data_IF_911685855556
#
_entry.id   IF_911685855556
#
_cell.length_a   1.000
_cell.length_b   1.000
_cell.length_c   1.000
_cell.angle_alpha   90.00
_cell.angle_beta   90.00
_cell.angle_gamma   90.00
#
_symmetry.space_group_name_H-M   'P 1'
#
loop_
_entity.id
_entity.type
_entity.pdbx_description
1 polymer ?
#
# COMPACT_ATOMS: atom_id res chain seq x y z
N UNK A 1 -1.42 31.75 -2.42
CA UNK A 1 -0.79 30.61 -1.52
C UNK A 1 -2.28 29.22 -1.80
N UNK A 2 -2.10 28.68 -2.54
CA UNK A 2 -3.22 27.02 -2.74
C UNK A 2 -2.14 25.96 -2.26
N UNK A 3 -2.19 25.48 -1.42
CA UNK A 3 -1.54 24.46 -0.82
C UNK A 3 -2.11 22.76 -2.15
N UNK A 4 -1.67 22.58 -2.92
CA UNK A 4 -1.74 21.70 -3.74
C UNK A 4 -1.31 20.24 -3.03
N UNK A 5 -2.52 19.96 -2.19
CA UNK A 5 -1.75 17.99 -1.36
C UNK A 5 -1.72 17.42 -2.98
N UNK A 6 -0.48 16.76 -3.03
CA UNK A 6 -0.35 15.73 -3.93
C UNK A 6 -0.69 14.53 -3.27
N UNK A 7 -1.68 13.96 -2.94
CA UNK A 7 -2.13 12.68 -2.68
C UNK A 7 -1.27 12.14 -3.88
N UNK A 8 -0.24 11.61 -3.87
CA UNK A 8 -0.06 10.06 -4.55
C UNK A 8 -0.20 9.02 -3.92
N UNK A 9 -0.32 7.96 -4.44
CA UNK A 9 -0.73 7.36 -3.84
C UNK A 9 -0.31 6.55 -2.87
N UNK A 10 0.51 6.59 -2.61
CA UNK A 10 1.55 6.80 -0.88
C UNK A 10 0.49 6.91 0.13
N UNK A 11 -0.75 7.98 0.37
CA UNK A 11 -2.08 8.34 0.36
C UNK A 11 -2.98 7.26 0.74
N UNK A 12 -2.78 6.34 -0.29
CA UNK A 12 -3.95 5.37 -0.06
C UNK A 12 -3.56 4.43 1.37
N UNK A 13 -2.44 4.09 0.67
CA UNK A 13 -1.01 3.28 2.02
C UNK A 13 -1.32 4.08 3.89
N UNK A 14 -1.28 5.20 3.37
CA UNK A 14 -1.10 6.08 4.63
C UNK A 14 -2.40 6.16 4.92
N UNK A 15 -3.67 6.08 4.26
CA UNK A 15 -4.75 6.62 4.68
C UNK A 15 -5.16 4.77 5.61
N UNK A 16 -4.73 3.78 5.10
CA UNK A 16 -5.56 2.65 5.74
C UNK A 16 -4.57 2.46 6.84
N UNK A 17 -3.30 3.04 6.97
CA UNK A 17 -2.31 2.83 8.45
C UNK A 17 -3.28 3.70 9.08
N UNK A 18 -3.41 4.99 8.88
CA UNK A 18 -4.22 6.34 9.24
C UNK A 18 -5.41 5.75 10.02
N UNK A 19 -6.02 5.38 9.25
CA UNK A 19 -7.66 4.64 9.42
C UNK A 19 -7.66 3.83 11.01
N UNK A 20 -6.54 3.40 10.62
CA UNK A 20 -6.33 2.24 12.32
C UNK A 20 -5.28 3.03 13.02
N UNK A 21 -4.33 3.73 12.56
CA UNK A 21 -2.69 4.25 13.98
C UNK A 21 -3.38 5.77 13.84
N UNK A 22 -3.99 6.89 13.13
CA UNK A 22 -3.89 7.84 13.33
C UNK A 22 -4.97 8.51 14.41
N UNK A 23 -5.88 7.61 14.94
CA UNK A 23 -7.20 8.07 15.62
C UNK A 23 -7.81 8.80 15.34
N UNK A 24 -7.70 9.61 13.98
CA UNK A 24 -8.88 10.37 13.30
C UNK A 24 -9.83 9.32 13.11
N UNK A 25 -10.82 8.72 14.58
CA UNK A 25 -12.14 8.52 14.52
C UNK A 25 -12.96 7.94 13.57
N UNK A 26 -13.16 6.39 13.60
CA UNK A 26 -13.53 5.75 14.19
C UNK A 26 -14.60 6.94 15.26
N UNK A 27 -15.21 7.84 14.19
CA UNK A 27 -16.51 8.52 14.64
C UNK A 27 -17.25 8.62 13.38
N UNK A 28 -18.24 7.67 12.70
CA UNK A 28 -19.30 7.07 13.52
C UNK A 28 -20.10 5.62 13.18
N UNK A 29 -20.24 4.59 13.65
CA UNK A 29 -20.93 4.72 14.77
C UNK A 29 -20.00 3.64 15.97
N UNK A 30 -20.03 4.14 17.02
CA UNK A 30 -19.96 3.31 18.06
C UNK A 30 -18.50 2.30 18.27
N UNK A 31 -17.78 2.51 19.21
CA UNK A 31 -16.90 1.57 20.00
C UNK A 31 -18.27 0.50 20.06
N UNK A 32 -18.18 -0.47 20.25
CA UNK A 32 -19.21 -1.53 20.06
C UNK A 32 -19.03 -2.50 21.17
N UNK A 33 -19.12 -1.53 22.46
CA UNK A 33 -19.36 -1.56 23.66
C UNK A 33 -20.59 -2.09 24.02
N UNK A 34 -21.94 -2.12 22.84
CA UNK A 34 -23.22 -3.00 23.06
C UNK A 34 -22.88 -4.79 22.09
N UNK A 35 -21.34 -4.71 21.16
CA UNK A 35 -21.25 -6.12 20.93
C UNK A 35 -21.09 -7.11 21.18
N UNK A 36 -20.26 -7.32 22.49
CA UNK A 36 -20.20 -8.33 23.33
C UNK A 36 -21.09 -7.93 24.32
N UNK A 37 -21.61 -9.11 25.01
CA UNK A 37 -22.95 -9.41 25.60
C UNK A 37 -22.85 -9.64 26.94
N UNK A 38 -23.13 -9.64 27.89
CA UNK A 38 -23.44 -10.05 29.48
C UNK A 38 -24.50 -11.40 29.28
N UNK A 39 -24.17 -12.41 29.46
CA UNK A 39 -25.12 -13.69 29.63
C UNK A 39 -26.26 -13.85 30.90
N UNK A 40 -26.84 -14.09 30.96
CA UNK A 40 -27.65 -14.27 31.94
C UNK A 40 -28.02 -16.02 31.48
N UNK A 41 -27.13 -16.68 32.75
CA UNK A 41 -27.26 -18.52 32.28
C UNK A 41 -28.18 -18.54 34.07
N UNK A 42 -28.08 -19.84 34.30
CA UNK A 42 -28.45 -20.61 36.08
C UNK A 42 -27.31 -21.08 36.00
N UNK A 43 -26.24 -21.26 35.60
CA UNK A 43 -24.70 -22.06 35.26
C UNK A 43 -23.91 -20.45 35.77
N UNK A 44 -23.35 -20.07 37.29
CA UNK A 44 -22.61 -19.07 38.03
C UNK A 44 -21.48 -19.73 36.97
N UNK A 45 -21.10 -20.59 36.69
CA UNK A 45 -19.92 -20.96 36.08
C UNK A 45 -19.54 -20.56 34.51
N UNK A 46 -20.28 -20.37 33.89
CA UNK A 46 -20.84 -19.84 32.34
C UNK A 46 -20.84 -17.85 32.79
N UNK A 47 -21.48 -17.43 33.71
CA UNK A 47 -21.75 -16.56 34.09
C UNK A 47 -20.38 -15.52 34.31
N UNK A 48 -19.47 -16.11 35.02
CA UNK A 48 -18.49 -15.82 35.75
C UNK A 48 -17.50 -15.98 34.50
N UNK A 49 -17.16 -16.77 33.61
CA UNK A 49 -16.52 -16.82 32.30
C UNK A 49 -16.63 -15.81 31.52
N UNK A 50 -18.27 -15.70 30.75
CA UNK A 50 -18.28 -14.57 30.52
C UNK A 50 -17.55 -13.39 31.04
N UNK A 51 -17.98 -13.07 31.98
CA UNK A 51 -17.52 -12.32 32.46
C UNK A 51 -16.20 -11.69 32.68
N UNK A 52 -15.35 -12.58 32.74
CA UNK A 52 -13.72 -12.48 32.32
C UNK A 52 -13.55 -12.14 31.27
N UNK A 53 -14.29 -12.70 30.09
CA UNK A 53 -14.17 -12.71 28.73
C UNK A 53 -14.22 -11.02 28.39
N UNK A 54 -15.59 -10.75 28.60
CA UNK A 54 -16.28 -9.48 28.81
C UNK A 54 -15.09 -8.27 29.60
N UNK A 55 -14.16 -8.14 30.30
CA UNK A 55 -13.08 -7.41 30.63
C UNK A 55 -11.91 -7.65 30.22
N UNK A 56 -11.58 -9.03 29.56
CA UNK A 56 -10.56 -9.14 28.73
C UNK A 56 -10.55 -8.46 27.17
N UNK A 57 -12.18 -8.09 26.55
CA UNK A 57 -12.53 -7.77 25.97
C UNK A 57 -12.62 -6.08 25.93
N UNK A 58 -12.74 -5.46 26.99
CA UNK A 58 -12.74 -4.17 27.25
C UNK A 58 -11.00 -3.98 27.60
N UNK A 59 -10.47 -4.73 27.88
CA UNK A 59 -8.79 -3.94 27.87
C UNK A 59 -8.14 -4.60 26.56
N UNK A 60 -8.46 -5.03 25.41
CA UNK A 60 -8.51 -5.53 24.31
C UNK A 60 -7.65 -6.23 24.33
N UNK A 61 -7.54 -7.21 24.89
CA UNK A 61 -6.98 -8.70 25.49
C UNK A 61 -7.83 -9.66 24.49
N UNK A 62 -7.88 -9.68 23.67
CA UNK A 62 -8.91 -10.28 22.50
C UNK A 62 -8.65 -12.01 22.44
N UNK A 63 -7.29 -12.34 22.59
CA UNK A 63 -7.23 -13.80 22.68
C UNK A 63 -7.67 -14.26 24.09
N UNK A 64 -7.37 -13.31 25.09
CA UNK A 64 -7.24 -14.07 26.30
C UNK A 64 -9.61 -14.34 26.60
N UNK A 65 -9.46 -12.87 25.61
CA UNK A 65 -11.22 -12.82 25.80
C UNK A 65 -11.91 -13.97 24.85
N UNK A 66 -11.21 -14.59 23.87
CA UNK A 66 -11.58 -15.53 22.93
C UNK A 66 -12.00 -16.85 23.70
N UNK A 67 -10.68 -17.19 24.78
CA UNK A 67 -10.48 -18.57 25.53
C UNK A 67 -11.24 -18.33 26.71
N UNK A 68 -11.52 -17.44 26.91
CA UNK A 68 -12.59 -17.13 28.00
C UNK A 68 -14.38 -17.75 27.44
N UNK A 69 -14.37 -17.03 26.78
CA UNK A 69 -15.80 -17.29 25.70
C UNK A 69 -15.45 -18.32 25.00
N UNK A 70 -14.97 -19.39 24.44
CA UNK A 70 -14.79 -21.20 24.26
C UNK A 70 -14.64 -21.39 25.67
N UNK A 71 -14.26 -21.41 26.59
CA UNK A 71 -14.39 -22.38 28.10
C UNK A 71 -15.96 -21.74 28.58
N UNK A 72 -16.44 -20.87 28.59
CA UNK A 72 -18.04 -20.88 28.41
C UNK A 72 -18.58 -21.09 27.67
N UNK A 73 -18.42 -21.30 26.26
CA UNK A 73 -18.98 -22.62 25.62
C UNK A 73 -19.03 -23.84 25.41
N UNK A 74 -17.80 -24.71 25.85
CA UNK A 74 -17.65 -25.69 26.46
C UNK A 74 -19.18 -26.32 27.49
N UNK A 75 -19.63 -25.67 28.22
CA UNK A 75 -20.36 -25.34 29.50
C UNK A 75 -21.83 -25.21 29.10
N UNK A 76 -21.98 -24.37 28.10
CA UNK A 76 -23.34 -23.77 27.20
C UNK A 76 -23.14 -23.96 25.76
N UNK A 77 -23.05 -25.51 25.14
CA UNK A 77 -22.87 -24.95 23.62
C UNK A 77 -24.18 -24.63 23.16
N UNK A 78 -23.77 -24.14 22.01
CA UNK A 78 -24.45 -23.16 20.97
C UNK A 78 -25.05 -21.98 22.02
N UNK A 79 -24.80 -21.84 22.92
CA UNK A 79 -25.57 -20.05 23.64
C UNK A 79 -25.49 -18.82 22.67
N UNK A 80 -25.95 -18.21 22.10
CA UNK A 80 -25.51 -17.45 20.97
C UNK A 80 -25.49 -16.07 21.54
N UNK A 81 -25.62 -15.56 22.29
CA UNK A 81 -24.52 -14.34 23.35
C UNK A 81 -23.12 -14.78 23.38
N UNK A 82 -22.29 -16.13 23.83
CA UNK A 82 -21.55 -16.79 23.57
C UNK A 82 -20.61 -16.81 22.21
N UNK A 83 -21.67 -17.50 21.62
CA UNK A 83 -21.14 -17.21 19.72
C UNK A 83 -20.77 -15.89 19.27
N UNK A 84 -21.74 -15.24 20.07
CA UNK A 84 -21.56 -13.37 19.13
C UNK A 84 -19.95 -13.23 19.97
N UNK A 85 -20.04 -13.29 21.15
CA UNK A 85 -19.04 -12.49 21.71
C UNK A 85 -17.54 -13.31 21.11
N UNK A 86 -17.57 -14.44 21.09
CA UNK A 86 -16.41 -15.53 20.08
C UNK A 86 -15.82 -14.61 19.03
N UNK A 87 -17.26 -14.45 18.30
CA UNK A 87 -16.90 -14.56 16.65
C UNK A 87 -16.58 -12.56 16.66
N UNK A 88 -16.79 -11.48 17.90
CA UNK A 88 -16.25 -10.57 17.85
C UNK A 88 -15.01 -10.46 18.23
N UNK A 89 -14.49 -10.93 19.47
CA UNK A 89 -13.27 -11.16 19.40
C UNK A 89 -12.21 -11.72 18.45
N UNK A 90 -12.81 -12.60 17.52
CA UNK A 90 -12.06 -13.27 16.51
C UNK A 90 -11.92 -12.18 15.43
N UNK A 91 -13.03 -11.32 15.48
CA UNK A 91 -12.89 -10.07 14.26
C UNK A 91 -11.45 -9.04 14.73
N UNK A 92 -11.86 -8.70 16.26
CA UNK A 92 -10.71 -8.03 16.53
C UNK A 92 -9.14 -8.52 16.84
N UNK A 93 -8.97 -10.52 16.69
CA UNK A 93 -8.25 -10.83 16.79
C UNK A 93 -7.27 -10.39 15.26
N UNK A 94 -8.58 -10.63 14.07
CA UNK A 94 -8.02 -10.55 12.77
C UNK A 94 -7.35 -8.97 12.35
N UNK A 95 -8.35 -8.21 13.02
CA UNK A 95 -7.75 -6.81 12.93
C UNK A 95 -6.24 -6.06 13.25
N UNK A 96 -5.90 -6.64 14.53
CA UNK A 96 -4.66 -6.85 14.79
C UNK A 96 -3.08 -7.10 13.65
N UNK A 97 -3.82 -8.95 13.51
CA UNK A 97 -3.31 -9.63 12.76
C UNK A 97 -3.49 -8.68 11.70
N UNK A 98 -3.86 -7.93 10.81
CA UNK A 98 -3.76 -7.36 9.97
C UNK A 98 -3.03 -6.14 9.48
N UNK A 99 -3.16 -5.41 10.76
CA UNK A 99 -2.26 -4.67 11.25
C UNK A 99 -0.76 -4.60 11.28
N UNK A 100 -0.82 -6.13 11.82
CA UNK A 100 0.88 -6.80 11.44
C UNK A 100 0.91 -7.04 10.02
N UNK A 101 -0.12 -7.28 9.62
CA UNK A 101 0.21 -7.82 7.98
C UNK A 101 0.37 -9.31 7.94
N UNK A 102 0.12 -9.81 8.75
CA UNK A 102 0.00 -11.58 9.24
C UNK A 102 -1.32 -12.00 8.46
N UNK A 103 -1.31 -11.49 7.24
CA UNK A 103 -2.53 -11.57 6.54
C UNK A 103 -3.13 -13.14 6.35
N UNK A 104 -2.53 -13.90 6.43
CA UNK A 104 -2.99 -15.78 7.08
C UNK A 104 -3.88 -15.82 8.03
N UNK A 105 -3.10 -15.32 8.75
CA UNK A 105 -3.89 -15.37 10.88
C UNK A 105 -5.06 -14.63 10.75
N UNK A 106 -4.65 -13.42 9.88
CA UNK A 106 -5.67 -12.02 9.87
C UNK A 106 -7.03 -13.12 9.08
N UNK A 107 -7.29 -13.40 8.09
CA UNK A 107 -7.96 -14.44 6.94
C UNK A 107 -9.00 -15.50 8.00
N UNK A 108 -7.88 -16.13 8.40
CA UNK A 108 -8.17 -17.06 9.35
C UNK A 108 -9.44 -16.78 10.36
N UNK A 109 -8.70 -15.46 10.99
CA UNK A 109 -9.45 -14.90 12.35
C UNK A 109 -10.96 -14.30 11.62
N UNK A 110 -10.60 -13.85 10.15
CA UNK A 110 -12.24 -13.22 10.01
C UNK A 110 -13.43 -14.52 9.20
N UNK A 111 -12.28 -15.65 8.67
CA UNK A 111 -13.03 -16.58 8.25
C UNK A 111 -14.09 -17.50 9.90
N UNK A 112 -13.32 -17.63 10.60
CA UNK A 112 -13.64 -17.68 11.94
C UNK A 112 -14.97 -16.94 12.82
N UNK A 113 -14.78 -15.60 12.52
CA UNK A 113 -16.03 -15.01 12.88
C UNK A 113 -17.38 -15.44 12.15
N UNK A 114 -16.82 -15.30 10.58
CA UNK A 114 -18.04 -15.42 9.99
C UNK A 114 -18.57 -17.05 9.92
N UNK A 115 -17.90 -18.01 10.43
CA UNK A 115 -18.35 -19.05 10.83
C UNK A 115 -19.28 -19.56 11.50
N UNK A 116 -18.64 -18.39 12.94
CA UNK A 116 -19.72 -18.50 14.16
C UNK A 116 -20.88 -17.89 13.94
N UNK A 117 -21.28 -16.40 13.60
CA UNK A 117 -22.26 -15.44 12.83
C UNK A 117 -21.89 -15.35 11.41
N UNK A 118 -22.72 -15.72 10.60
CA UNK A 118 -22.53 -15.49 9.02
C UNK A 118 -23.20 -14.16 8.57
N UNK A 119 -23.88 -13.35 9.48
CA UNK A 119 -25.19 -12.46 9.07
C UNK A 119 -24.45 -11.07 9.58
N UNK A 120 -23.49 -10.86 10.00
CA UNK A 120 -22.67 -9.73 10.65
C UNK A 120 -21.44 -8.91 9.14
N UNK A 121 -21.76 -7.94 8.69
CA UNK A 121 -21.38 -6.80 7.59
C UNK A 121 -19.96 -7.11 7.80
N UNK A 122 -19.77 -6.30 9.48
CA UNK A 122 -18.15 -6.46 9.27
C UNK A 122 -17.41 -6.63 8.90
N UNK A 123 -17.67 -8.33 9.50
CA UNK A 123 -16.81 -9.67 9.69
C UNK A 123 -16.43 -10.19 8.23
N UNK A 124 -17.52 -9.77 7.62
CA UNK A 124 -17.05 -9.63 5.47
C UNK A 124 -16.31 -8.74 5.36
N UNK A 125 -16.72 -7.37 5.67
CA UNK A 125 -15.74 -6.41 5.46
C UNK A 125 -14.01 -6.68 6.03
N UNK A 126 -13.88 -7.13 6.95
CA UNK A 126 -12.49 -7.36 7.45
C UNK A 126 -11.88 -8.60 6.18
N UNK A 127 -13.18 -9.82 6.15
CA UNK A 127 -11.84 -10.79 5.18
C UNK A 127 -11.68 -10.14 3.89
N UNK A 128 -12.95 -9.48 3.84
CA UNK A 128 -12.94 -9.50 1.72
C UNK A 128 -11.44 -8.01 2.36
N UNK A 129 -10.89 -7.08 3.55
CA UNK A 129 -9.93 -6.28 3.20
C UNK A 129 -8.52 -7.37 2.84
N UNK A 130 -8.76 -8.20 4.12
CA UNK A 130 -7.89 -9.18 4.46
C UNK A 130 -7.51 -9.87 3.15
N UNK A 131 -8.54 -10.47 2.48
CA UNK A 131 -8.24 -10.84 0.75
C UNK A 131 -7.50 -10.15 0.15
N UNK A 132 -7.97 -9.13 -0.18
CA UNK A 132 -7.23 -7.86 -1.12
C UNK A 132 -5.78 -7.80 -1.49
N UNK A 133 -5.70 -7.49 0.40
CA UNK A 133 -3.72 -7.26 0.74
C UNK A 133 -3.53 -8.80 0.56
N UNK A 134 -4.01 -9.83 0.69
CA UNK A 134 -3.11 -11.21 0.37
C UNK A 134 -3.12 -11.29 -0.65
N UNK A 135 -3.74 -10.61 -2.12
CA UNK A 135 -3.89 -10.50 -3.40
C UNK A 135 -4.70 -11.41 -4.42
N UNK A 136 -5.93 -12.12 -3.17
CA UNK A 136 -7.17 -12.83 -3.18
C UNK A 136 -8.09 -12.15 -3.64
N UNK A 137 -8.26 -11.78 -5.07
CA UNK A 137 -9.13 -10.54 -5.52
C UNK A 137 -10.20 -10.83 -5.44
N UNK A 138 -10.95 -12.56 -5.99
CA UNK A 138 -12.16 -12.77 -5.95
C UNK A 138 -12.98 -13.51 -4.90
N UNK A 139 -12.46 -13.73 -4.09
CA UNK A 139 -12.60 -14.05 -2.74
C UNK A 139 -13.07 -12.31 -2.11
N UNK A 140 -11.87 -11.58 -1.96
CA UNK A 140 -12.10 -9.75 -1.69
C UNK A 140 -13.59 -9.26 -2.33
N UNK A 141 -13.66 -9.78 -3.28
CA UNK A 141 -15.04 -8.93 -3.87
C UNK A 141 -16.55 -9.64 -3.42
N UNK A 142 -16.08 -10.82 -3.08
CA UNK A 142 -17.42 -12.08 -3.02
C UNK A 142 -17.35 -11.28 -1.26
N UNK A 143 -16.90 -11.05 -0.59
CA UNK A 143 -16.94 -10.71 0.84
C UNK A 143 -17.29 -9.47 0.87
N UNK A 144 -16.84 -8.02 0.26
CA UNK A 144 -17.09 -6.94 0.15
C UNK A 144 -18.40 -7.07 -0.54
N UNK A 145 -19.27 -7.99 -1.76
CA UNK A 145 -20.25 -7.92 -1.87
C UNK A 145 -21.61 -8.57 -1.20
N UNK A 146 -20.82 -9.57 -0.30
CA UNK A 146 -21.54 -10.17 0.58
C UNK A 146 -22.16 -9.12 1.84
N UNK A 147 -20.77 -8.62 2.06
CA UNK A 147 -21.08 -6.94 3.37
C UNK A 147 -22.24 -6.44 3.29
N UNK A 148 -21.99 -5.99 2.04
CA UNK A 148 -23.39 -5.22 1.38
C UNK A 148 -24.66 -5.19 1.25
N UNK A 149 -24.73 -6.92 1.05
CA UNK A 149 -26.37 -7.78 0.54
C UNK A 149 -26.67 -7.31 2.47
N UNK A 150 -25.68 -7.51 3.28
CA UNK A 150 -26.23 -7.81 4.42
C UNK A 150 -26.80 -6.29 5.38
N UNK A 151 -25.25 -5.55 5.00
CA UNK A 151 -25.31 -4.28 5.71
C UNK A 151 -26.00 -3.14 4.18
N UNK A 152 -26.54 -2.69 3.32
CA UNK A 152 -26.69 -2.07 2.41
C UNK A 152 -25.74 -0.13 3.07
N UNK A 153 -25.99 -0.30 4.39
CA UNK A 153 -25.62 0.98 4.75
C UNK A 153 -23.97 0.98 5.21
N UNK A 154 -23.04 -0.14 4.78
CA UNK A 154 -21.97 -0.48 5.29
C UNK A 154 -20.70 0.58 4.15
N UNK A 155 -20.61 1.27 4.41
CA UNK A 155 -19.50 2.91 3.71
C UNK A 155 -18.21 2.21 3.50
N UNK A 156 -17.76 1.03 4.32
CA UNK A 156 -16.60 0.55 3.87
C UNK A 156 -16.12 -0.76 3.02
N UNK A 157 -17.60 -1.02 2.75
CA UNK A 157 -17.67 -1.91 1.72
C UNK A 157 -17.58 -1.70 0.85
N UNK A 158 -18.29 -0.52 -0.05
CA UNK A 158 -18.54 0.25 -0.41
C UNK A 158 -16.84 1.02 -1.59
N UNK A 159 -16.56 1.79 -0.17
CA UNK A 159 -14.94 2.00 -0.20
C UNK A 159 -13.63 1.07 -1.23
N UNK A 160 -13.92 0.18 -0.52
CA UNK A 160 -13.25 -1.32 -0.20
C UNK A 160 -13.23 -1.47 -2.38
N UNK A 161 -14.66 -1.72 -2.20
CA UNK A 161 -14.95 -2.13 -3.79
C UNK A 161 -14.25 -1.23 -4.60
N UNK A 162 -15.05 0.09 -4.31
CA UNK A 162 -14.39 1.44 -5.42
C UNK A 162 -12.45 1.51 -5.55
N UNK A 163 -12.40 0.79 -4.40
CA UNK A 163 -10.31 0.81 -4.77
C UNK A 163 -9.93 -0.35 -5.86
N UNK A 164 -10.51 -1.67 -5.12
CA UNK A 164 -10.62 -3.04 -6.29
C UNK A 164 -11.11 -3.07 -7.60
N UNK A 165 -12.09 -2.01 -7.49
CA UNK A 165 -11.88 -1.81 -9.49
C UNK A 165 -11.42 -0.98 -10.19
N UNK A 166 -11.02 0.11 -9.48
CA UNK A 166 -10.47 1.36 -9.90
C UNK A 166 -8.57 0.63 -10.16
N UNK A 167 -8.10 -0.03 -8.85
CA UNK A 167 -6.91 -0.75 -8.90
C UNK A 167 -6.94 -2.32 -10.53
N UNK A 168 -7.69 -2.43 -11.01
CA UNK A 168 -8.31 -3.72 -12.18
C UNK A 168 -8.66 -2.90 -13.11
N UNK A 169 -8.72 -1.37 -13.60
CA UNK A 169 -9.28 -0.80 -14.26
C UNK A 169 -10.40 -0.74 -14.91
N UNK A 170 -11.28 -0.86 -14.01
CA UNK A 170 -12.78 -0.72 -14.16
C UNK A 170 -13.49 0.19 -13.36
N UNK A 171 -12.83 1.37 -14.04
CA UNK A 171 -13.26 2.72 -13.23
C UNK A 171 -15.02 3.46 -13.66
N UNK A 172 -16.00 2.58 -14.43
CA UNK A 172 -16.94 2.78 -14.05
C UNK A 172 -17.50 1.97 -12.89
N UNK A 173 -17.17 0.61 -12.83
CA UNK A 173 -17.61 -0.18 -11.07
C UNK A 173 -17.21 0.41 -9.94
N UNK A 174 -16.14 1.50 -10.38
CA UNK A 174 -15.59 2.34 -9.25
C UNK A 174 -16.20 3.45 -8.93
N UNK A 175 -16.76 4.03 -9.44
CA UNK A 175 -17.19 5.23 -9.45
C UNK A 175 -19.01 4.72 -8.98
N UNK A 176 -19.33 3.94 -9.36
CA UNK A 176 -20.53 3.84 -9.11
C UNK A 176 -20.45 3.28 -7.70
N UNK A 177 -19.30 2.25 -7.16
CA UNK A 177 -19.26 1.77 -5.50
C UNK A 177 -18.63 3.39 -4.92
N UNK A 178 -18.08 4.01 -5.03
CA UNK A 178 -17.78 5.20 -4.16
C UNK A 178 -18.68 6.42 -4.37
N UNK A 179 -19.30 6.30 -5.12
CA UNK A 179 -20.74 7.21 -5.33
C UNK A 179 -21.68 6.66 -4.21
N UNK A 180 -21.76 5.26 -4.43
CA UNK A 180 -22.55 4.60 -2.94
C UNK A 180 -21.76 5.13 -1.77
N UNK A 181 -20.80 5.03 -1.62
CA UNK A 181 -20.40 5.52 -0.48
C UNK A 181 -20.43 6.94 0.30
N UNK A 182 -20.36 7.82 -1.04
CA UNK A 182 -20.39 9.34 -0.96
C UNK A 182 -22.10 9.49 -0.66
N UNK A 183 -23.04 8.99 -1.16
CA UNK A 183 -24.12 9.15 -0.76
C UNK A 183 -24.10 9.04 0.54
N UNK A 184 -23.75 8.05 1.48
CA UNK A 184 -23.91 8.09 2.91
C UNK A 184 -23.14 8.66 3.64
N UNK A 185 -22.07 8.85 2.96
CA UNK A 185 -21.00 10.22 3.66
C UNK A 185 -20.78 11.22 3.19
N UNK A 186 -21.47 12.35 3.06
CA UNK A 186 -21.49 13.18 1.56
C UNK A 186 -20.36 14.47 2.34
N UNK A 187 -20.02 14.53 3.37
CA UNK A 187 -18.93 15.44 3.70
C UNK A 187 -17.54 14.97 3.72
N UNK A 188 -16.86 13.69 3.05
CA UNK A 188 -16.11 13.03 3.35
C UNK A 188 -14.89 13.45 2.10
N UNK A 189 -14.17 14.55 2.58
CA UNK A 189 -13.28 15.00 1.65
C UNK A 189 -12.60 14.21 0.36
N UNK A 190 -11.98 13.34 1.69
CA UNK A 190 -11.40 12.22 0.47
C UNK A 190 -11.72 11.50 -0.12
N UNK A 191 -12.85 11.01 0.30
CA UNK A 191 -13.61 10.50 -0.96
C UNK A 191 -13.91 10.60 -1.84
N UNK A 192 -14.54 11.86 -1.86
CA UNK A 192 -14.99 13.14 -3.12
C UNK A 192 -13.58 13.42 -3.60
N UNK A 193 -12.44 13.88 -3.49
CA UNK A 193 -11.11 13.82 -4.26
C UNK A 193 -10.90 12.31 -5.18
N UNK A 194 -11.15 11.09 -4.27
CA UNK A 194 -10.65 10.08 -5.05
C UNK A 194 -11.99 9.82 -6.19
N UNK A 195 -13.11 10.01 -5.97
CA UNK A 195 -14.09 9.55 -6.97
C UNK A 195 -13.99 10.84 -8.08
N UNK A 196 -13.17 11.99 -7.93
CA UNK A 196 -13.19 13.50 -8.81
C UNK A 196 -12.00 12.68 -9.60
N UNK A 197 -10.72 12.10 -8.74
CA UNK A 197 -9.42 11.85 -10.18
C UNK A 197 -10.13 10.70 -10.55
N UNK A 198 -10.94 9.73 -10.30
CA UNK A 198 -11.27 8.50 -10.92
C UNK A 198 -12.35 8.50 -11.80
N UNK A 199 -12.87 10.09 -11.98
CA UNK A 199 -13.71 10.11 -13.22
C UNK A 199 -13.09 10.73 -14.07
N UNK A 200 -12.08 11.98 -13.70
CA UNK A 200 -11.40 12.12 -14.70
C UNK A 200 -10.37 11.50 -15.18
N UNK A 201 -9.70 10.23 -14.71
CA UNK A 201 -8.99 9.38 -15.05
C UNK A 201 -9.80 8.26 -16.37
N UNK A 202 -10.89 8.62 -15.88
CA UNK A 202 -12.20 7.53 -16.62
C UNK A 202 -12.14 8.32 -17.99
N UNK A 203 -12.31 9.93 -18.06
CA UNK A 203 -13.08 10.05 -19.08
C UNK A 203 -11.97 10.65 -20.31
N UNK A 204 -10.60 10.45 -19.53
CA UNK A 204 -9.53 10.44 -19.92
C UNK A 204 -8.87 9.85 -20.94
N UNK A 205 -9.09 8.54 -20.35
CA UNK A 205 -8.29 7.32 -20.61
C UNK A 205 -9.67 6.52 -21.31
N UNK A 206 -10.89 6.71 -21.91
CA UNK A 206 -11.74 5.93 -22.17
C UNK A 206 -11.97 5.83 -23.40
N UNK A 207 -10.75 6.63 -24.54
CA UNK A 207 -10.62 6.73 -25.90
C UNK A 207 -9.12 5.80 -26.41
N UNK A 208 -8.60 5.52 -24.58
CA UNK A 208 -7.17 4.80 -25.48
C UNK A 208 -7.23 3.10 -25.75
N UNK A 209 -6.34 3.03 -26.69
CA UNK A 209 -5.97 2.00 -27.20
C UNK A 209 -5.66 1.34 -26.19
N UNK A 210 -5.60 -0.41 -26.15
CA UNK A 210 -4.87 -1.07 -25.13
C UNK A 210 -4.58 -2.56 -25.85
N UNK A 211 -2.99 -2.86 -25.26
CA UNK A 211 -1.80 -3.72 -25.71
C UNK A 211 -1.33 -4.18 -24.46
N UNK A 212 -1.85 -6.01 -24.58
CA UNK A 212 -2.03 -6.49 -23.56
C UNK A 212 -0.17 -7.46 -23.55
N UNK A 213 0.68 -7.70 -22.59
CA UNK A 213 1.81 -8.40 -22.08
C UNK A 213 1.32 -10.07 -21.38
N UNK A 214 1.81 -10.70 -20.82
CA UNK A 214 1.50 -11.42 -20.06
C UNK A 214 2.00 -10.97 -18.70
N UNK A 215 2.48 -9.91 -18.23
CA UNK A 215 2.14 -9.24 -16.96
C UNK A 215 2.18 -7.39 -16.65
N UNK A 216 1.72 -7.22 -17.94
CA UNK A 216 1.57 -5.51 -18.60
C UNK A 216 0.34 -5.60 -19.37
N UNK A 217 -0.72 -4.16 -18.79
CA UNK A 217 -1.61 -3.62 -19.93
C UNK A 217 -0.88 -2.55 -20.23
N UNK A 218 -0.72 -2.28 -21.15
CA UNK A 218 -0.32 -1.02 -21.58
C UNK A 218 -1.60 -0.30 -22.73
N UNK A 219 -1.90 0.84 -21.65
CA UNK A 219 -3.06 1.83 -22.45
C UNK A 219 -2.49 3.14 -22.91
N UNK A 220 -2.76 3.67 -24.24
CA UNK A 220 -2.25 4.91 -24.68
C UNK A 220 -3.20 5.52 -25.80
N UNK A 221 -2.89 6.74 -26.33
CA UNK A 221 -3.66 8.02 -26.91
C UNK A 221 -2.78 7.15 -28.66
N UNK A 222 -3.95 6.70 -29.31
CA UNK A 222 -3.75 7.04 -30.69
C UNK A 222 -2.79 6.12 -31.58
N UNK A 223 -3.07 5.76 -32.41
CA UNK A 223 -2.45 4.46 -33.02
C UNK A 223 -0.54 4.95 -33.45
N UNK A 224 -0.81 6.22 -33.99
CA UNK A 224 0.84 7.19 -33.83
C UNK A 224 1.61 6.06 -32.41
N UNK A 225 1.00 5.99 -31.18
CA UNK A 225 1.75 6.16 -30.02
C UNK A 225 2.26 4.27 -29.89
N UNK A 226 1.23 3.13 -31.19
CA UNK A 226 1.05 1.47 -30.76
C UNK A 226 2.96 1.67 -30.74
N UNK A 227 3.46 1.68 -31.71
CA UNK A 227 5.20 1.40 -31.55
C UNK A 227 5.44 1.33 -30.37
N UNK A 228 5.58 2.65 -29.35
CA UNK A 228 6.26 2.81 -28.78
C UNK A 228 5.63 2.02 -27.47
N UNK A 229 4.25 2.17 -27.66
CA UNK A 229 3.19 0.78 -26.91
C UNK A 229 3.99 -0.19 -26.62
N UNK A 230 4.74 -1.07 -27.91
CA UNK A 230 5.49 -2.30 -28.21
C UNK A 230 6.65 -2.21 -27.49
N UNK A 231 7.19 -1.02 -27.93
CA UNK A 231 8.61 -0.78 -27.19
C UNK A 231 8.40 -1.11 -25.48
N UNK A 232 7.65 -0.02 -24.99
CA UNK A 232 7.38 -0.14 -23.40
C UNK A 232 6.82 -1.57 -23.25
N UNK A 233 6.05 -1.88 -23.69
CA UNK A 233 5.96 -3.37 -23.13
C UNK A 233 6.99 -4.59 -22.90
N UNK A 234 7.90 -4.41 -23.97
CA UNK A 234 9.00 -5.23 -23.93
C UNK A 234 10.45 -4.83 -23.01
N UNK A 235 10.11 -3.49 -22.68
CA UNK A 235 10.93 -3.37 -21.77
C UNK A 235 10.98 -3.53 -20.95
N UNK A 236 9.41 -3.38 -20.31
CA UNK A 236 8.34 -3.67 -18.80
C UNK A 236 8.68 -5.38 -18.93
N UNK A 237 8.47 -6.13 -19.92
CA UNK A 237 8.64 -7.73 -19.83
C UNK A 237 10.67 -7.83 -19.19
N UNK A 238 11.28 -7.12 -19.70
CA UNK A 238 12.22 -7.28 -19.36
C UNK A 238 12.51 -6.55 -17.65
N UNK A 239 12.39 -5.51 -17.50
CA UNK A 239 12.38 -5.06 -16.10
C UNK A 239 11.66 -6.31 -15.04
N UNK A 240 10.54 -6.79 -15.31
CA UNK A 240 9.74 -7.73 -14.64
C UNK A 240 10.73 -9.20 -14.42
N UNK A 241 11.69 -9.49 -15.53
CA UNK A 241 12.79 -10.63 -15.40
C UNK A 241 13.88 -9.89 -14.35
N UNK A 242 14.37 -8.94 -14.91
CA UNK A 242 15.73 -8.29 -13.92
C UNK A 242 15.76 -7.94 -12.45
N UNK A 243 14.95 -7.37 -12.12
CA UNK A 243 13.83 -6.85 -11.06
C UNK A 243 13.09 -7.94 -10.12
N UNK A 244 11.98 -8.81 -10.81
CA UNK A 244 11.37 -9.97 -10.34
C UNK A 244 12.09 -10.94 -9.92
N UNK A 245 13.54 -11.10 -10.34
CA UNK A 245 14.62 -12.50 -10.42
C UNK A 245 15.32 -12.01 -8.79
N UNK A 246 14.83 -10.68 -8.04
CA UNK A 246 15.65 -10.74 -7.07
C UNK A 246 14.84 -10.46 -6.12
N UNK A 247 13.40 -9.90 -6.05
CA UNK A 247 12.82 -9.81 -5.07
C UNK A 247 11.26 -10.99 -5.24
N UNK A 248 11.66 -12.06 -5.92
CA UNK A 248 10.93 -13.21 -5.92
C UNK A 248 9.29 -13.05 -5.87
N UNK A 249 8.98 -12.28 -7.09
CA UNK A 249 7.65 -11.95 -7.38
C UNK A 249 6.93 -12.91 -7.56
N UNK A 250 5.35 -13.10 -7.10
CA UNK A 250 4.55 -13.93 -8.22
C UNK A 250 3.69 -13.46 -8.22
N UNK A 251 3.22 -12.20 -8.77
CA UNK A 251 2.03 -11.53 -9.40
C UNK A 251 1.37 -12.51 -10.42
N UNK A 252 0.14 -12.80 -10.11
CA UNK A 252 -0.58 -12.93 -11.06
C UNK A 252 -1.83 -11.61 -12.03
N UNK A 253 -1.64 -10.57 -11.52
CA UNK A 253 -2.46 -9.48 -12.28
C UNK A 253 -1.20 -8.76 -12.85
N UNK A 254 -1.83 -8.54 -14.02
CA UNK A 254 -0.93 -7.42 -15.27
C UNK A 254 -0.92 -5.50 -14.21
N UNK A 255 -0.03 -5.82 -14.54
CA UNK A 255 0.37 -3.25 -14.01
C UNK A 255 0.11 -3.28 -15.07
N UNK A 256 -0.87 -2.50 -14.66
CA UNK A 256 -1.25 -0.99 -15.80
C UNK A 256 -0.57 -0.03 -15.77
N UNK A 257 -0.22 0.68 -17.27
CA UNK A 257 0.69 1.36 -17.72
C UNK A 257 -0.11 2.34 -18.69
N UNK A 258 0.14 3.67 -18.26
CA UNK A 258 -0.86 4.41 -18.87
C UNK A 258 0.34 5.10 -19.97
N UNK A 259 0.33 5.46 -21.00
CA UNK A 259 0.78 6.38 -21.85
C UNK A 259 0.57 7.79 -22.54
N UNK A 260 0.58 9.25 -22.20
CA UNK A 260 0.05 9.84 -22.14
C UNK A 260 1.22 11.39 -22.99
N UNK A 261 0.54 11.74 -24.08
CA UNK A 261 0.76 12.94 -24.33
C UNK A 261 2.02 13.89 -23.59
N UNK A 262 2.67 14.85 -23.29
CA UNK A 262 3.19 16.00 -22.91
C UNK A 262 1.73 16.54 -21.74
N UNK A 263 1.33 17.02 -22.92
CA UNK A 263 0.63 18.44 -22.59
C UNK A 263 -0.92 17.59 -21.58
N UNK A 264 -1.62 16.03 -21.81
CA UNK A 264 -2.01 15.26 -20.87
C UNK A 264 -1.52 15.03 -19.91
N UNK A 265 -0.21 14.76 -19.30
CA UNK A 265 0.22 13.61 -18.80
C UNK A 265 0.12 15.22 -17.71
N UNK A 266 0.87 16.58 -17.68
CA UNK A 266 0.87 17.85 -16.78
C UNK A 266 -0.67 18.32 -16.54
N UNK A 267 -1.81 17.97 -17.66
CA UNK A 267 -3.17 18.25 -17.10
C UNK A 267 -4.23 17.59 -16.24
N UNK A 268 -3.73 15.89 -16.38
CA UNK A 268 -4.17 14.89 -15.60
C UNK A 268 -3.69 14.72 -14.53
N UNK A 269 -1.91 14.03 -14.49
CA UNK A 269 -1.80 14.01 -13.29
C UNK A 269 -1.20 14.51 -12.51
N UNK A 270 -0.67 15.80 -12.87
CA UNK A 270 -0.47 17.23 -12.01
C UNK A 270 1.11 17.54 -11.73
N UNK A 271 1.56 16.28 -11.87
CA UNK A 271 2.93 16.19 -11.50
C UNK A 271 4.05 17.40 -11.65
N UNK A 272 4.90 17.40 -10.75
CA UNK A 272 6.52 18.17 -10.67
C UNK A 272 6.72 18.35 -12.20
N UNK A 273 7.51 19.03 -13.11
CA UNK A 273 7.98 19.29 -14.79
C UNK A 273 9.03 18.09 -14.53
N UNK A 274 9.89 17.93 -13.22
CA UNK A 274 10.94 17.09 -13.66
C UNK A 274 10.60 15.59 -13.40
N UNK A 275 9.37 15.39 -13.32
CA UNK A 275 8.78 13.61 -13.05
C UNK A 275 8.68 13.14 -14.36
N UNK A 276 9.78 12.19 -14.78
CA UNK A 276 9.88 11.49 -15.71
C UNK A 276 9.05 10.22 -15.78
N UNK A 277 7.77 9.98 -14.73
CA UNK A 277 6.64 9.44 -15.06
C UNK A 277 6.50 9.48 -14.10
N UNK A 278 5.56 8.68 -12.76
CA UNK A 278 4.87 8.86 -11.70
C UNK A 278 4.56 6.81 -11.50
N UNK A 279 4.79 6.06 -10.44
CA UNK A 279 3.80 4.67 -9.77
C UNK A 279 2.61 5.64 -8.89
N UNK A 280 1.15 5.15 -8.94
CA UNK A 280 0.15 5.65 -8.20
C UNK A 280 -0.56 4.11 -8.49
N UNK A 281 -0.23 3.17 -8.44
CA UNK A 281 -0.76 1.69 -8.70
C UNK A 281 -1.05 2.11 -10.34
N UNK A 282 -0.76 2.31 -10.69
CA UNK A 282 -0.54 2.26 -12.38
C UNK A 282 0.50 3.18 -12.41
N UNK A 283 1.61 2.57 -13.22
CA UNK A 283 2.45 3.28 -14.10
C UNK A 283 2.43 4.70 -15.08
N UNK A 284 2.62 5.39 -15.38
CA UNK A 284 1.74 6.43 -15.66
C UNK A 284 2.77 7.63 -16.46
N UNK A 285 3.31 7.28 -17.81
CA UNK A 285 4.27 8.20 -18.06
C UNK A 285 4.08 9.09 -20.02
N UNK A 286 4.78 10.11 -19.95
CA UNK A 286 4.51 11.16 -20.89
C UNK A 286 5.64 10.69 -21.63
N UNK A 287 4.89 10.41 -23.08
CA UNK A 287 5.50 9.69 -24.42
C UNK A 287 6.51 10.84 -25.07
N UNK A 288 6.28 12.03 -24.41
CA UNK A 288 7.73 12.62 -25.34
C UNK A 288 9.18 13.35 -24.17
N UNK A 289 9.65 13.58 -24.84
CA UNK A 289 11.15 14.49 -24.17
C UNK A 289 11.89 12.99 -24.03
N UNK A 290 12.62 12.80 -22.75
CA UNK A 290 13.59 11.56 -23.01
C UNK A 290 13.39 10.22 -22.98
N UNK A 291 11.75 10.06 -23.31
CA UNK A 291 10.66 9.17 -23.78
C UNK A 291 10.81 8.91 -25.58
N UNK A 292 11.77 9.49 -26.40
CA UNK A 292 12.10 9.33 -27.80
C UNK A 292 13.31 8.80 -27.39
N UNK A 293 14.13 8.89 -26.38
CA UNK A 293 15.20 8.11 -26.27
C UNK A 293 15.25 6.53 -25.61
N UNK A 294 15.83 5.75 -26.60
CA UNK A 294 15.24 4.24 -26.28
C UNK A 294 16.04 4.10 -24.57
N UNK A 295 17.00 4.28 -24.67
CA UNK A 295 17.82 4.18 -23.09
C UNK A 295 16.83 5.39 -22.21
N UNK A 296 16.93 6.30 -22.95
CA UNK A 296 16.00 7.28 -21.95
C UNK A 296 14.83 6.51 -21.52
N UNK A 297 13.60 6.20 -22.04
CA UNK A 297 12.55 5.06 -21.99
C UNK A 297 12.87 3.82 -20.86
N UNK A 298 13.88 3.57 -21.29
CA UNK A 298 14.47 2.19 -20.50
C UNK A 298 14.39 2.60 -19.04
N UNK A 299 15.15 3.81 -18.90
CA UNK A 299 15.34 4.25 -17.64
C UNK A 299 14.20 4.57 -16.68
N UNK A 300 13.29 5.06 -17.44
CA UNK A 300 11.85 5.55 -16.86
C UNK A 300 11.16 4.50 -16.72
N UNK A 301 11.21 3.57 -17.40
CA UNK A 301 9.92 2.53 -16.73
C UNK A 301 10.63 1.76 -16.37
N UNK A 302 12.03 1.23 -16.06
CA UNK A 302 13.07 0.51 -14.56
C UNK A 302 12.28 1.09 -13.46
N UNK A 303 12.69 2.56 -13.20
CA UNK A 303 12.72 3.34 -12.10
C UNK A 303 11.10 3.55 -11.52
N UNK A 304 10.09 3.36 -12.64
CA UNK A 304 8.88 3.28 -12.04
C UNK A 304 8.03 1.96 -11.83
N UNK A 305 8.80 1.11 -12.38
CA UNK A 305 8.36 -0.73 -12.24
C UNK A 305 9.10 -0.78 -10.97
N UNK A 306 10.25 -0.20 -10.63
CA UNK A 306 10.77 -0.60 -9.27
C UNK A 306 9.87 -0.04 -7.89
N UNK A 307 9.39 1.12 -8.38
CA UNK A 307 8.35 1.40 -7.09
C UNK A 307 7.53 0.62 -7.26
N UNK A 308 6.89 0.00 -8.27
CA UNK A 308 5.83 -0.89 -8.73
C UNK A 308 6.03 -2.56 -7.39
N UNK A 309 7.24 -2.64 -7.71
CA UNK A 309 8.17 -3.76 -6.86
C UNK A 309 7.96 -3.55 -5.36
N UNK A 310 8.68 -2.23 -5.65
CA UNK A 310 8.78 -2.11 -3.99
C UNK A 310 7.37 -2.06 -3.13
N UNK A 311 6.20 -1.49 -3.54
CA UNK A 311 4.83 -0.81 -3.62
C UNK A 311 4.46 -2.63 -3.13
N UNK A 312 4.53 -3.43 -3.63
CA UNK A 312 3.84 -5.45 -3.66
C UNK A 312 4.77 -6.03 -2.44
N UNK A 313 6.32 -5.55 -2.51
CA UNK A 313 7.13 -6.15 -1.58
C UNK A 313 6.58 -5.39 -0.12
N UNK A 314 6.46 -4.06 -0.11
CA UNK A 314 6.19 -3.78 1.14
C UNK A 314 4.54 -3.08 1.37
N UNK A 315 3.98 -3.70 2.39
CA UNK A 315 2.88 -3.11 2.46
C UNK A 315 2.42 -1.63 2.84
N UNK A 316 3.45 -0.99 3.70
CA UNK A 316 3.96 0.05 4.08
C UNK A 316 4.67 0.77 4.00
N UNK A 317 5.12 1.95 3.39
CA UNK A 317 6.22 2.88 2.93
C UNK A 317 7.55 2.61 3.85
N UNK A 318 8.07 2.32 2.67
CA UNK A 318 9.80 2.47 3.22
C UNK A 318 10.55 3.79 3.15
N UNK A 319 11.73 4.09 3.75
CA UNK A 319 12.47 5.55 3.67
C UNK A 319 12.12 5.96 1.94
N UNK A 320 12.05 7.21 1.77
CA UNK A 320 11.97 7.37 0.75
C UNK A 320 13.46 8.17 -0.70
N UNK A 321 14.62 7.79 0.63
CA UNK A 321 16.09 7.89 0.13
C UNK A 321 15.61 6.12 -0.74
N UNK A 322 15.51 4.87 0.54
CA UNK A 322 15.59 4.33 0.07
C UNK A 322 14.79 3.63 -1.15
N UNK A 323 13.08 3.97 -1.15
CA UNK A 323 12.96 3.68 -2.70
C UNK A 323 13.56 4.57 -3.95
N UNK A 324 13.68 5.51 -3.99
CA UNK A 324 14.37 6.61 -4.71
C UNK A 324 15.65 5.68 -5.52
N UNK A 325 16.49 5.53 -4.18
CA UNK A 325 18.04 5.16 -4.51
C UNK A 325 17.69 3.58 -5.19
N UNK A 326 16.62 2.82 -4.88
CA UNK A 326 16.51 1.18 -5.60
C UNK A 326 15.96 1.66 -6.64
N UNK A 327 14.83 2.36 -7.63
CA UNK A 327 14.83 2.61 -8.40
C UNK A 327 15.54 2.95 -9.16
N UNK A 328 16.62 4.83 -8.98
CA UNK A 328 17.87 4.55 -9.67
C UNK A 328 18.67 3.64 -9.50
N UNK A 329 19.03 2.36 -8.60
CA UNK A 329 19.83 1.62 -9.13
C UNK A 329 19.67 0.84 -10.28
N UNK A 330 18.48 0.18 -10.55
CA UNK A 330 17.28 -0.54 -11.28
C UNK A 330 17.68 0.36 -12.58
N UNK A 331 17.66 1.48 -12.78
CA UNK A 331 17.62 2.70 -13.90
C UNK A 331 18.85 1.91 -15.02
N UNK A 332 19.94 1.83 -14.31
CA UNK A 332 21.37 0.95 -14.88
C UNK A 332 22.77 1.87 -14.61
N UNK A 333 23.19 1.94 -16.19
CA UNK A 333 24.88 2.35 -16.39
C UNK A 333 24.45 3.85 -16.49
N UNK A 334 24.29 4.75 -15.57
CA UNK A 334 25.16 6.01 -15.60
C UNK A 334 26.23 6.38 -15.06
N UNK A 335 27.06 7.18 -15.11
CA UNK A 335 28.11 7.34 -14.61
C UNK A 335 28.55 7.42 -13.07
N UNK A 336 28.39 6.14 -12.32
CA UNK A 336 28.39 6.45 -10.53
C UNK A 336 29.20 7.82 -10.16
N UNK A 337 30.32 8.17 -10.72
CA UNK A 337 30.96 9.20 -10.85
C UNK A 337 30.57 10.53 -10.72
N UNK A 338 29.60 10.70 -11.39
CA UNK A 338 28.53 11.86 -11.21
C UNK A 338 27.94 12.05 -9.94
N UNK A 339 27.60 11.09 -9.62
CA UNK A 339 26.83 11.17 -8.72
C UNK A 339 27.91 11.14 -6.88
N UNK A 340 28.72 10.19 -6.97
CA UNK A 340 30.00 10.60 -6.45
C UNK A 340 30.29 12.33 -6.45
N UNK A 341 30.47 12.61 -7.31
CA UNK A 341 31.16 13.85 -7.32
C UNK A 341 30.31 15.54 -6.54
N UNK A 342 28.94 14.99 -7.14
CA UNK A 342 27.73 15.84 -6.48
C UNK A 342 28.03 15.86 -4.98
N UNK A 343 27.60 14.21 -4.68
CA UNK A 343 27.93 13.83 -2.87
C UNK A 343 29.24 14.73 -2.69
N UNK A 344 30.21 14.20 -2.87
CA UNK A 344 31.62 14.47 -2.32
C UNK A 344 31.45 15.99 -2.35
N UNK A 345 31.41 16.80 -2.91
CA UNK A 345 31.34 17.99 -3.25
C UNK A 345 30.24 18.94 -2.10
N UNK A 346 29.21 18.56 -1.60
CA UNK A 346 27.77 18.60 -0.89
C UNK A 346 28.93 18.39 0.54
N UNK A 347 29.52 17.19 0.92
CA UNK A 347 30.05 16.73 1.88
C UNK A 347 30.60 17.83 2.45
N UNK A 348 32.05 17.96 1.32
CA UNK A 348 32.92 18.87 2.09
C UNK A 348 32.44 20.69 2.19
N UNK A 349 31.69 20.93 1.44
CA UNK A 349 30.81 22.04 1.98
C UNK A 349 29.57 21.93 2.98
N UNK A 350 29.64 20.38 3.68
CA UNK A 350 28.87 20.54 4.77
C UNK A 350 26.87 20.30 4.69
N UNK A 351 26.75 20.55 3.09
CA UNK A 351 25.25 20.67 2.53
C UNK A 351 24.61 19.05 2.38
N UNK A 352 24.92 18.23 2.77
CA UNK A 352 24.69 16.84 2.95
C UNK A 352 23.37 16.68 3.81
N UNK A 353 22.09 16.13 3.09
CA UNK A 353 21.11 15.80 3.94
C UNK A 353 21.43 14.22 4.94
N UNK A 354 20.48 14.49 5.97
CA UNK A 354 20.48 13.25 6.78
C UNK A 354 19.66 12.73 6.02
N UNK A 355 20.10 10.95 6.30
CA UNK A 355 19.18 10.24 5.39
C UNK A 355 17.75 9.76 6.37
N UNK A 356 17.59 10.05 7.73
CA UNK A 356 16.62 10.37 8.59
C UNK A 356 15.37 11.77 7.81
N UNK A 357 16.16 12.85 7.69
CA UNK A 357 15.34 13.64 6.92
C UNK A 357 14.91 13.56 5.60
N UNK A 358 15.50 12.45 4.93
CA UNK A 358 15.25 11.79 3.65
C UNK A 358 14.00 10.88 3.68
N UNK A 359 13.83 10.51 4.69
CA UNK A 359 12.72 9.31 4.77
C UNK A 359 11.14 10.13 4.50
N UNK A 360 11.03 11.35 4.32
CA UNK A 360 9.70 12.14 3.83
C UNK A 360 9.99 12.47 2.66
N UNK A 361 8.56 13.17 1.54
CA UNK A 361 8.52 13.49 0.79
C UNK A 361 9.57 14.41 0.48
N UNK A 362 9.96 14.36 -1.39
CA UNK A 362 11.29 15.22 -2.05
C UNK A 362 10.56 16.61 -2.32
N UNK A 363 8.87 16.16 -2.71
CA UNK A 363 8.22 17.09 -3.40
C UNK A 363 8.29 18.46 -2.57
N UNK A 364 8.40 18.60 -1.61
CA UNK A 364 8.28 20.21 -0.84
C UNK A 364 9.52 20.43 -0.82
N UNK A 365 10.88 20.16 -1.70
CA UNK A 365 12.39 20.17 -1.72
C UNK A 365 12.31 21.80 -2.62
N UNK A 366 13.35 22.29 -2.90
CA UNK A 366 13.77 23.48 -4.55
C UNK A 366 14.55 22.42 -5.40
N UNK A 367 14.41 22.73 -6.37
CA UNK A 367 15.13 21.56 -7.27
C UNK A 367 16.39 21.19 -7.40
N UNK A 368 17.51 21.86 -6.42
CA UNK A 368 18.99 21.93 -5.92
C UNK A 368 19.10 20.87 -5.38
N UNK A 369 17.86 21.01 -4.08
CA UNK A 369 17.70 19.97 -2.63
C UNK A 369 17.41 19.22 -3.27
N UNK A 370 15.99 19.25 -4.03
CA UNK A 370 15.82 17.44 -4.34
C UNK A 370 17.13 16.95 -5.50
N UNK A 371 17.80 17.41 -6.50
CA UNK A 371 18.80 16.73 -6.89
C UNK A 371 19.55 15.66 -6.23
N UNK A 372 20.14 17.05 -5.15
CA UNK A 372 21.07 16.39 -3.99
C UNK A 372 20.26 15.36 -3.41
N UNK A 373 19.09 15.60 -2.86
CA UNK A 373 18.81 14.31 -2.04
C UNK A 373 18.07 13.07 -2.91
N UNK A 374 17.96 12.89 -4.12
CA UNK A 374 18.10 11.79 -4.92
C UNK A 374 19.60 11.52 -5.33
N UNK A 375 20.71 11.89 -5.90
CA UNK A 375 22.27 11.58 -5.70
C UNK A 375 22.40 10.51 -4.48
N UNK A 376 22.51 11.75 -3.06
CA UNK A 376 22.21 11.14 -2.10
C UNK A 376 21.87 9.50 -2.00
N UNK A 377 20.84 9.52 -1.96
CA UNK A 377 20.30 8.61 -1.99
C UNK A 377 20.34 7.02 -2.70
N UNK A 378 20.64 7.77 -4.04
CA UNK A 378 21.45 6.36 -4.74
C UNK A 378 22.60 6.42 -4.86
N UNK A 379 23.73 6.97 -3.82
CA UNK A 379 25.14 6.63 -3.08
C UNK A 379 24.41 5.75 -1.99
N UNK A 380 24.03 5.89 -0.84
CA UNK A 380 23.64 5.60 -0.10
C UNK A 380 23.14 3.85 -0.20
N UNK A 381 22.28 4.18 -1.18
CA UNK A 381 21.97 2.65 -2.28
C UNK A 381 22.77 1.89 -2.53
N UNK A 382 24.00 2.61 -3.22
CA UNK A 382 24.89 1.37 -3.94
C UNK A 382 25.77 1.39 -2.59
N UNK A 383 25.95 1.83 -1.92
CA UNK A 383 26.75 1.62 -0.27
C UNK A 383 26.39 0.26 0.19
N UNK A 384 25.01 0.30 0.61
CA UNK A 384 23.96 -0.79 1.00
C UNK A 384 24.41 -1.91 0.12
N UNK A 385 24.41 -1.80 -1.49
CA UNK A 385 24.35 -3.22 -2.24
C UNK A 385 26.44 -3.43 -1.96
N UNK A 386 27.14 -2.23 -1.87
CA UNK A 386 28.59 -3.20 -2.46
C UNK A 386 28.82 -3.89 -1.09
N UNK A 387 28.51 -3.31 0.28
CA UNK A 387 28.72 -3.91 2.05
C UNK A 387 27.72 -5.28 1.93
N UNK A 388 26.49 -5.09 0.97
CA UNK A 388 25.58 -6.36 2.19
C UNK A 388 25.37 -7.47 0.83
N UNK A 389 25.14 -6.72 -0.60
CA UNK A 389 24.48 -7.15 -1.59
C UNK A 389 23.26 -6.89 -2.10
N UNK A 390 22.44 -7.22 -2.78
CA UNK A 390 20.88 -6.40 -3.53
C UNK A 390 20.39 -7.79 -2.64
N UNK A 391 20.38 -8.90 -2.77
CA UNK A 391 19.58 -9.97 -2.37
C UNK A 391 19.11 -9.62 -0.35
N UNK A 392 20.50 -8.94 0.68
CA UNK A 392 20.73 -8.75 1.77
C UNK A 392 19.49 -7.34 1.86
N UNK A 393 19.03 -6.63 0.81
CA UNK A 393 18.28 -5.42 1.29
C UNK A 393 17.07 -6.13 1.01
N UNK A 394 16.55 -7.00 -0.36
CA UNK A 394 15.63 -7.61 -0.28
C UNK A 394 15.06 -8.32 0.93
N UNK A 395 15.92 -9.07 2.06
CA UNK A 395 15.54 -9.74 2.88
C UNK A 395 15.07 -8.97 4.12
N UNK A 396 15.65 -7.53 4.26
CA UNK A 396 15.46 -6.58 5.32
C UNK A 396 14.13 -6.05 4.70
N UNK A 397 13.79 -5.66 3.37
CA UNK A 397 12.37 -5.34 3.14
C UNK A 397 11.41 -5.99 3.73
N UNK A 398 11.48 -7.44 3.07
CA UNK A 398 10.36 -8.63 3.46
C UNK A 398 9.89 -9.03 4.92
N UNK A 399 11.20 -8.40 5.39
CA UNK A 399 11.16 -8.34 7.55
C UNK A 399 10.36 -7.40 7.71
N UNK A 400 10.91 -5.96 6.72
CA UNK A 400 10.38 -4.86 7.31
C UNK A 400 8.65 -4.74 7.28
N UNK A 401 7.75 -4.94 6.19
CA UNK A 401 6.47 -5.14 6.11
C UNK A 401 5.62 -3.88 6.56
N UNK A 402 6.58 -3.12 7.44
CA UNK A 402 6.00 -1.77 7.60
C UNK A 402 5.40 -2.00 9.21
N UNK A 403 6.13 -3.19 9.96
CA UNK A 403 5.13 -3.37 11.61
C UNK A 403 6.13 -2.78 12.46
N UNK A 404 7.88 -3.24 12.03
CA UNK A 404 8.65 -2.35 13.40
C UNK A 404 9.44 -1.19 12.81
N UNK A 405 10.05 -0.55 13.65
CA UNK A 405 10.37 0.77 13.16
C UNK A 405 11.72 0.27 12.07
N UNK A 406 11.78 1.25 10.94
CA UNK A 406 12.43 0.85 9.93
C UNK A 406 14.23 0.34 10.33
N UNK A 407 14.54 1.52 10.99
CA UNK A 407 15.52 1.70 11.81
C UNK A 407 15.92 -0.10 12.47
N UNK A 408 15.21 -0.37 13.56
CA UNK A 408 15.44 -1.49 14.53
C UNK A 408 15.66 -2.76 13.04
N UNK A 409 14.63 -3.13 11.99
CA UNK A 409 14.69 -3.78 11.10
C UNK A 409 15.82 -3.59 9.83
N UNK A 410 16.44 -1.95 10.27
CA UNK A 410 17.85 -2.05 9.40
C UNK A 410 19.06 -2.58 10.19
N UNK A 411 18.99 -2.22 11.60
CA UNK A 411 19.93 -2.94 12.15
C UNK A 411 19.90 -4.25 12.52
N UNK A 412 19.24 -5.05 12.76
CA UNK A 412 19.06 -6.31 12.38
C UNK A 412 19.76 -7.15 10.80
N UNK A 413 19.15 -6.29 10.17
CA UNK A 413 19.15 -6.20 8.76
C UNK A 413 20.90 -6.28 8.14
N UNK A 414 21.34 -5.13 8.85
CA UNK A 414 22.94 -4.87 8.29
C UNK A 414 24.00 -4.83 9.32
N UNK A 415 23.63 -5.29 10.37
CA UNK A 415 24.27 -5.59 11.43
C UNK A 415 25.52 -3.98 11.99
N UNK A 416 24.10 -3.04 11.38
CA UNK A 416 25.14 -1.76 11.98
C UNK A 416 23.73 -0.68 12.11
N UNK A 417 23.69 -0.25 13.30
CA UNK A 417 22.92 0.70 13.82
C UNK A 417 22.74 1.75 12.64
N UNK A 418 21.34 2.36 12.46
CA UNK A 418 20.88 3.50 11.30
C UNK A 418 21.24 4.35 11.68
N UNK A 419 21.70 4.95 12.90
CA UNK A 419 22.61 6.03 12.96
C UNK A 419 24.25 5.95 12.75
N UNK A 420 24.58 4.77 13.09
CA UNK A 420 26.10 4.50 12.57
C UNK A 420 26.03 4.43 11.17
N UNK A 421 25.10 3.86 10.27
CA UNK A 421 25.46 3.93 9.12
C UNK A 421 25.02 5.43 8.36
N UNK A 422 24.24 6.02 8.64
CA UNK A 422 24.08 7.66 8.45
C UNK A 422 25.64 8.34 9.15
N UNK A 423 25.98 8.37 10.17
CA UNK A 423 27.17 8.86 10.19
C UNK A 423 28.59 8.60 9.61
N UNK A 424 28.40 7.10 8.95
CA UNK A 424 29.63 6.68 7.99
C UNK A 424 29.65 7.08 6.71
N UNK A 425 28.59 7.15 6.45
CA UNK A 425 27.80 7.91 5.11
C UNK A 425 28.30 9.15 5.01
N UNK A 426 27.90 10.08 5.84
CA UNK A 426 28.06 11.55 6.36
C UNK A 426 29.48 11.13 6.00
N UNK A 427 30.25 11.01 6.83
CA UNK A 427 32.01 10.88 6.70
C UNK A 427 32.42 10.26 5.47
N UNK A 428 31.88 9.96 4.17
CA UNK A 428 32.23 9.41 3.44
C UNK A 428 32.96 7.67 4.06
N UNK A 429 32.91 7.28 4.50
CA UNK A 429 33.50 6.34 5.06
C UNK A 429 32.87 4.56 4.92
#
# INVERSE_FOLDING_TARGET
MRKIFFFGLSGMVILFLVYFTTGKTFQSSQIQTGAVRRIQDSNPAVVKLNQAGLRYFESKQFEMARDQFKSALELSPNDPTLLNNLAFSQMEIGKIQGQKLQLKEAIASFESAIQINPNISTFHVGAGWAYDKAEQEEKALQELEEAIRLNPKEILAYQLLGDIYYKNDNPDKAIEALEKALALQPDEKSLQQRLAKIKQDRNTESKFEKSASFHFTIKFEGEENKEIAQKVSEILEAAYRDIGSIFYQKSFRPVIVILYSDKLFRETVHSPSWAGGIYDGKIRIPVQGSAKDPEGLRRILYHEYTHAVLFQLTPSPIPTWLNEGLAMYFEGNHSMNNALQIVDSARREGRLIPLRRLQGTFMDMDANTSELAYQESRIAVQNLIDHYSIKRIRDVLERYRGLDQFASVFEEGFLISYDDYEKSFMAGK
#
